data_IF_825044290141
#
_entry.id   IF_825044290141
#
_cell.length_a   1.000
_cell.length_b   1.000
_cell.length_c   1.000
_cell.angle_alpha   90.00
_cell.angle_beta   90.00
_cell.angle_gamma   90.00
#
_symmetry.space_group_name_H-M   'P 1'
#
loop_
_entity.id
_entity.type
_entity.pdbx_description
1 polymer ?
#
# COMPACT_ATOMS: atom_id res chain seq x y z
N UNK A 1 11.28 20.27 5.90
CA UNK A 1 10.73 21.19 6.84
C UNK A 1 9.56 20.60 7.02
N UNK A 2 8.74 20.70 7.87
CA UNK A 2 7.42 20.60 7.54
C UNK A 2 6.74 22.11 7.41
N UNK A 3 5.43 22.16 8.18
CA UNK A 3 4.17 23.08 8.07
C UNK A 3 4.38 23.63 9.23
N UNK A 4 4.85 22.87 10.41
CA UNK A 4 5.29 23.33 11.69
C UNK A 4 6.58 23.57 12.35
N UNK A 5 7.67 23.43 11.27
CA UNK A 5 8.89 23.62 11.83
C UNK A 5 9.95 22.65 11.37
N UNK A 6 11.13 22.85 12.19
CA UNK A 6 11.87 21.55 12.45
C UNK A 6 11.41 20.93 13.36
N UNK A 7 11.23 19.85 13.52
CA UNK A 7 10.80 18.79 14.48
C UNK A 7 11.43 17.11 14.25
N UNK A 8 10.86 16.16 15.20
CA UNK A 8 11.43 14.84 14.74
C UNK A 8 10.49 14.02 14.08
N UNK A 9 11.08 13.36 13.64
CA UNK A 9 9.51 12.53 12.99
C UNK A 9 8.46 11.77 13.96
N UNK A 10 8.73 11.48 15.27
CA UNK A 10 7.46 11.13 15.99
C UNK A 10 6.72 12.24 16.61
N UNK A 11 7.12 13.19 16.12
CA UNK A 11 6.89 14.47 16.64
C UNK A 11 5.59 14.93 15.58
N UNK A 12 6.55 15.06 14.45
CA UNK A 12 5.46 15.19 12.73
C UNK A 12 4.30 13.89 12.90
N UNK A 13 4.67 12.58 13.53
CA UNK A 13 3.58 11.56 13.20
C UNK A 13 2.43 11.88 14.26
N UNK A 14 2.93 12.18 15.01
CA UNK A 14 1.88 12.84 16.34
C UNK A 14 0.80 13.73 15.87
N UNK A 15 1.09 14.31 15.19
CA UNK A 15 0.53 15.57 14.29
C UNK A 15 -0.29 15.41 13.34
N UNK A 16 -0.06 14.55 12.63
CA UNK A 16 -0.92 13.72 11.43
C UNK A 16 -1.41 12.68 11.62
N UNK A 17 -0.94 11.99 12.29
CA UNK A 17 -2.07 10.49 12.36
C UNK A 17 -3.17 10.94 13.06
N UNK A 18 -4.04 10.48 12.63
CA UNK A 18 -5.80 10.04 13.24
C UNK A 18 -5.99 8.88 13.72
N UNK A 19 -6.74 9.18 14.55
CA UNK A 19 -7.16 8.23 15.94
C UNK A 19 -8.14 7.52 15.89
N UNK A 20 -9.21 6.22 16.42
CA UNK A 20 -9.78 5.94 15.94
C UNK A 20 -11.17 6.77 15.73
N UNK A 21 -11.36 7.54 16.36
CA UNK A 21 -12.68 8.54 16.30
C UNK A 21 -12.32 9.44 15.10
N UNK A 22 -11.32 10.02 14.26
CA UNK A 22 -10.74 10.12 12.78
C UNK A 22 -11.07 9.67 11.76
N UNK A 23 -10.65 7.95 11.54
CA UNK A 23 -11.06 6.85 11.20
C UNK A 23 -12.54 6.74 11.12
N UNK A 24 -13.15 6.65 12.42
CA UNK A 24 -14.75 6.19 12.16
C UNK A 24 -15.25 7.25 11.51
N UNK A 25 -15.33 8.96 11.50
CA UNK A 25 -15.67 9.92 11.48
C UNK A 25 -15.21 9.61 9.41
N UNK A 26 -13.65 9.23 8.97
CA UNK A 26 -14.00 9.07 7.19
C UNK A 26 -14.83 7.68 7.40
N UNK A 27 -14.99 6.81 7.66
CA UNK A 27 -15.56 5.36 7.58
C UNK A 27 -17.83 5.77 7.24
N UNK A 28 -17.93 6.66 8.11
CA UNK A 28 -19.53 7.03 8.46
C UNK A 28 -19.49 8.11 6.88
N UNK A 29 -18.51 8.96 7.13
CA UNK A 29 -18.75 10.03 5.65
C UNK A 29 -18.95 8.95 4.40
N UNK A 30 -17.58 7.80 4.01
CA UNK A 30 -17.78 7.07 2.91
C UNK A 30 -18.79 6.14 2.46
N UNK A 31 -19.29 5.70 3.90
CA UNK A 31 -20.71 4.86 3.91
C UNK A 31 -21.69 6.19 3.20
N UNK A 32 -22.10 7.06 4.03
CA UNK A 32 -22.97 7.80 3.55
C UNK A 32 -22.49 8.38 1.80
N UNK A 33 -21.68 8.42 1.37
CA UNK A 33 -21.36 8.58 -0.23
C UNK A 33 -21.17 7.81 -1.35
N UNK A 34 -21.67 6.33 -0.57
CA UNK A 34 -21.55 5.00 -0.87
C UNK A 34 -20.10 5.39 -2.29
N UNK A 35 -18.99 5.51 -1.21
CA UNK A 35 -17.76 5.43 -1.55
C UNK A 35 -16.54 4.96 -0.86
N UNK A 36 -16.03 3.30 -0.91
CA UNK A 36 -15.38 2.03 -0.59
C UNK A 36 -13.75 3.25 -0.20
N UNK A 37 -13.52 3.23 1.42
CA UNK A 37 -11.99 3.06 1.36
C UNK A 37 -11.46 2.37 2.50
N UNK A 38 -9.88 2.52 1.90
CA UNK A 38 -9.29 2.02 2.25
C UNK A 38 -7.70 2.59 2.88
N UNK A 39 -6.92 1.83 3.53
CA UNK A 39 -5.41 2.62 4.15
C UNK A 39 -4.50 1.47 3.61
N UNK A 40 -3.40 1.88 3.83
CA UNK A 40 -1.77 1.39 4.06
C UNK A 40 -1.29 1.34 5.25
N UNK A 41 -1.68 -0.13 5.82
CA UNK A 41 -1.11 -0.67 7.11
C UNK A 41 0.62 -0.60 7.30
N UNK A 42 1.21 0.24 8.41
CA UNK A 42 2.93 0.09 7.92
C UNK A 42 3.31 -0.66 9.07
N UNK A 43 2.62 -1.81 10.27
CA UNK A 43 3.03 -2.79 10.64
C UNK A 43 1.27 -3.44 11.41
N UNK A 44 1.82 -4.44 12.14
CA UNK A 44 0.66 -5.66 12.10
C UNK A 44 -0.88 -5.40 13.59
N UNK A 45 -0.16 -4.20 13.67
CA UNK A 45 -0.92 -3.73 14.81
C UNK A 45 -2.02 -2.41 13.79
N UNK A 46 -1.50 -1.62 12.98
CA UNK A 46 -1.96 -0.82 12.02
C UNK A 46 -3.01 -1.72 11.33
N UNK A 47 -2.67 -2.98 10.56
CA UNK A 47 -3.70 -4.58 9.87
C UNK A 47 -4.69 -4.69 10.96
N UNK A 48 -4.67 -4.91 12.18
CA UNK A 48 -5.49 -5.34 13.35
C UNK A 48 -6.54 -4.22 13.59
N UNK A 49 -5.90 -2.61 13.61
CA UNK A 49 -6.85 -1.53 13.44
C UNK A 49 -7.98 -0.99 12.35
N UNK A 50 -7.36 -1.38 10.84
CA UNK A 50 -8.20 -1.14 10.70
C UNK A 50 -9.45 -2.46 9.54
N UNK A 51 -8.87 -3.53 10.45
CA UNK A 51 -9.90 -4.81 10.44
C UNK A 51 -11.29 -3.78 11.13
N UNK A 52 -11.05 -3.28 12.25
CA UNK A 52 -12.05 -2.64 13.24
C UNK A 52 -13.75 -1.83 12.10
N UNK A 53 -12.68 -1.21 10.80
CA UNK A 53 -13.81 -0.51 10.15
C UNK A 53 -14.02 -1.85 8.57
N UNK A 54 -14.25 -2.63 8.89
CA UNK A 54 -14.14 -3.81 7.71
C UNK A 54 -14.29 -2.79 6.07
N UNK A 55 -12.79 -2.64 5.99
CA UNK A 55 -12.46 -2.56 4.61
C UNK A 55 -12.35 -3.30 3.99
N UNK A 56 -12.76 -2.99 2.08
CA UNK A 56 -12.42 -3.90 1.18
C UNK A 56 -11.48 -4.84 1.04
N UNK A 57 -10.18 -3.85 1.05
CA UNK A 57 -9.15 -4.08 0.59
C UNK A 57 -7.71 -3.10 1.57
N UNK A 58 -6.35 -4.06 1.42
CA UNK A 58 -5.21 -3.38 2.13
C UNK A 58 -4.12 -2.86 0.97
N UNK A 59 -3.73 -1.79 1.44
CA UNK A 59 -2.07 -0.99 0.85
C UNK A 59 -1.15 -1.15 0.70
N UNK A 60 -0.25 -2.39 0.37
CA UNK A 60 1.09 -2.07 0.96
C UNK A 60 1.91 -1.28 0.08
N UNK A 61 2.35 -0.35 1.09
CA UNK A 61 3.73 0.91 0.33
C UNK A 61 4.95 -0.21 -0.28
N UNK A 62 5.80 0.84 -1.33
CA UNK A 62 7.15 0.03 -1.30
C UNK A 62 7.80 -0.69 -0.68
N UNK A 63 7.94 0.31 0.41
CA UNK A 63 8.79 0.42 1.43
C UNK A 63 8.77 -0.52 2.33
N UNK A 64 7.86 -1.32 2.36
CA UNK A 64 6.92 -2.10 3.03
C UNK A 64 7.22 -3.54 2.33
N UNK A 65 7.32 -3.61 1.08
CA UNK A 65 7.59 -5.14 0.26
C UNK A 65 7.99 -6.10 0.73
N UNK A 66 9.06 -5.95 1.32
CA UNK A 66 10.10 -7.06 1.70
C UNK A 66 10.06 -7.32 3.59
N UNK A 67 8.96 -6.82 3.83
CA UNK A 67 8.17 -6.72 5.50
C UNK A 67 7.76 -8.32 5.26
N UNK A 68 7.95 -9.60 5.50
CA UNK A 68 7.41 -10.84 5.76
C UNK A 68 6.38 -10.72 6.81
N UNK A 69 6.79 -10.03 7.96
CA UNK A 69 5.60 -10.22 9.02
C UNK A 69 4.02 -9.56 8.66
N UNK A 70 4.19 -8.63 8.68
CA UNK A 70 3.39 -7.29 7.60
C UNK A 70 2.34 -8.14 6.51
N UNK A 71 3.50 -9.01 5.27
CA UNK A 71 2.92 -9.07 4.55
C UNK A 71 1.63 -10.80 5.02
N UNK A 72 2.31 -11.52 5.83
CA UNK A 72 1.79 -12.72 6.37
C UNK A 72 0.20 -11.93 7.34
N UNK A 73 0.45 -11.16 7.80
CA UNK A 73 -0.70 -10.52 8.97
C UNK A 73 -1.72 -10.00 7.49
N UNK A 74 -1.28 -9.41 6.78
CA UNK A 74 -2.53 -8.86 5.39
C UNK A 74 -3.17 -10.13 5.24
N UNK A 75 -2.01 -11.10 4.59
CA UNK A 75 -2.72 -12.34 3.67
C UNK A 75 -3.52 -13.37 4.75
N UNK A 76 -3.34 -13.06 6.05
CA UNK A 76 -3.93 -13.59 7.36
C UNK A 76 -5.70 -13.45 7.44
N UNK A 77 -6.08 -11.66 6.93
CA UNK A 77 -7.25 -11.40 6.84
C UNK A 77 -8.32 -11.95 5.63
N UNK A 78 -7.57 -12.19 4.41
CA UNK A 78 -8.15 -13.07 3.80
C UNK A 78 -8.99 -12.06 2.17
N UNK A 79 -8.93 -10.87 2.88
CA UNK A 79 -9.17 -9.46 1.89
C UNK A 79 -7.76 -9.13 0.72
N UNK A 80 -8.21 -8.83 -0.38
CA UNK A 80 -7.30 -8.24 -1.58
C UNK A 80 -6.36 -7.48 -0.74
N UNK A 81 -5.12 -7.34 -1.17
CA UNK A 81 -3.77 -6.78 -0.84
C UNK A 81 -3.34 -6.16 -2.51
N UNK A 82 -3.54 -4.78 -2.47
CA UNK A 82 -2.79 -3.84 -3.76
C UNK A 82 -1.35 -4.02 -2.86
N UNK A 83 -0.58 -4.27 -3.87
CA UNK A 83 1.15 -4.68 -3.60
C UNK A 83 1.75 -3.44 -4.34
N UNK A 84 2.72 -2.33 -3.84
CA UNK A 84 3.28 -1.54 -5.20
C UNK A 84 4.38 -1.65 -4.96
N UNK A 85 5.31 -2.02 -6.05
CA UNK A 85 6.56 -2.66 -6.32
C UNK A 85 7.76 -1.71 -6.43
N UNK A 86 7.42 -0.36 -6.44
CA UNK A 86 9.08 0.58 -6.47
C UNK A 86 9.61 0.27 -5.33
N UNK A 87 11.05 0.67 -5.95
CA UNK A 87 12.27 0.30 -5.23
C UNK A 87 12.72 -1.29 -4.74
N UNK A 88 12.00 -2.03 -5.65
CA UNK A 88 12.22 -3.51 -5.56
C UNK A 88 12.72 -4.27 -6.99
N UNK A 89 13.22 -5.09 -5.80
CA UNK A 89 13.92 -5.84 -7.99
C UNK A 89 13.26 -7.29 -8.08
N UNK A 90 13.17 -7.76 -8.99
CA UNK A 90 12.48 -8.66 -9.22
C UNK A 90 12.67 -9.86 -8.58
N UNK A 91 13.60 -10.41 -7.63
CA UNK A 91 13.70 -11.71 -7.00
C UNK A 91 12.49 -10.74 -5.51
N UNK A 92 13.04 -9.46 -4.82
CA UNK A 92 12.33 -9.17 -4.04
C UNK A 92 10.70 -8.99 -4.33
N UNK A 93 9.95 -8.47 -5.41
CA UNK A 93 8.72 -8.84 -5.82
C UNK A 93 8.38 -10.41 -5.80
N UNK A 94 9.01 -11.49 -6.36
CA UNK A 94 8.63 -12.96 -6.59
C UNK A 94 8.38 -13.46 -5.15
N UNK A 95 9.25 -12.71 -4.30
CA UNK A 95 9.25 -13.67 -2.62
C UNK A 95 8.59 -12.74 -1.86
N UNK A 96 7.74 -11.51 -2.24
CA UNK A 96 6.15 -10.68 -1.87
C UNK A 96 5.10 -11.62 -2.26
N UNK A 97 5.42 -12.16 -3.69
CA UNK A 97 4.19 -12.63 -4.50
C UNK A 97 3.98 -14.02 -3.67
N UNK A 98 4.82 -14.89 -3.24
CA UNK A 98 5.22 -16.48 -2.61
C UNK A 98 4.28 -16.19 -1.59
N UNK A 99 5.22 -14.86 -0.39
CA UNK A 99 4.62 -14.95 1.00
C UNK A 99 3.21 -14.64 1.20
N UNK A 100 2.60 -13.64 0.24
CA UNK A 100 1.10 -13.14 -0.02
C UNK A 100 0.27 -14.01 -0.71
N UNK A 101 0.66 -15.12 -1.67
CA UNK A 101 -0.26 -15.89 -2.63
C UNK A 101 -0.54 -14.77 -3.49
N UNK A 102 -1.08 -15.64 -4.62
CA UNK A 102 -1.16 -14.71 -6.22
C UNK A 102 -2.53 -14.91 -6.60
N UNK A 103 -3.46 -15.40 -5.57
CA UNK A 103 -5.28 -15.37 -5.89
C UNK A 103 -5.66 -13.82 -5.72
N UNK A 104 -5.05 -13.31 -4.52
CA UNK A 104 -5.74 -12.38 -3.67
C UNK A 104 -5.14 -11.38 -3.67
N UNK A 105 -3.97 -10.73 -4.70
CA UNK A 105 -3.35 -9.86 -4.81
C UNK A 105 -3.53 -8.67 -6.25
N UNK A 106 -3.26 -7.58 -6.34
CA UNK A 106 -2.98 -6.65 -7.19
C UNK A 106 -1.33 -6.07 -7.32
N UNK A 107 -1.03 -6.28 -8.37
CA UNK A 107 0.48 -5.29 -8.64
C UNK A 107 0.54 -4.28 -9.07
N UNK A 108 1.18 -3.36 -8.23
CA UNK A 108 1.17 -1.98 -9.17
C UNK A 108 2.27 -1.53 -9.28
N UNK A 109 3.14 -1.28 -10.89
CA UNK A 109 4.32 -0.56 -10.74
C UNK A 109 4.03 0.21 -10.56
N UNK A 110 5.38 0.88 -9.57
CA UNK A 110 5.70 2.38 -9.26
C UNK A 110 7.12 3.19 -9.28
N UNK A 111 7.44 3.96 -9.23
CA UNK A 111 8.63 4.62 -9.41
C UNK A 111 8.72 5.67 -8.33
N UNK A 112 9.85 5.38 -7.17
CA UNK A 112 9.53 6.27 -5.67
C UNK A 112 10.21 7.08 -5.86
N UNK A 113 9.91 8.11 -7.36
CA UNK A 113 11.14 9.61 -7.16
C UNK A 113 9.33 10.67 -7.34
N UNK A 114 9.35 11.63 -6.05
CA UNK A 114 8.84 12.85 -5.54
C UNK A 114 9.27 14.18 -6.15
N UNK A 115 8.74 14.94 -7.63
CA UNK A 115 8.13 14.24 -8.74
C UNK A 115 8.81 13.42 -9.41
N UNK A 116 7.87 12.04 -9.72
CA UNK A 116 8.94 11.41 -11.15
C UNK A 116 8.47 11.93 -12.30
N UNK A 117 9.87 12.34 -12.77
CA UNK A 117 10.18 12.86 -14.50
C UNK A 117 9.26 11.47 -15.39
N UNK A 118 8.92 11.98 -15.83
CA UNK A 118 7.96 11.41 -17.33
C UNK A 118 9.18 10.40 -18.14
N UNK A 119 10.68 10.48 -18.22
CA UNK A 119 11.75 9.66 -18.48
C UNK A 119 11.74 8.57 -17.47
N UNK A 120 11.32 9.09 -16.32
CA UNK A 120 11.85 8.02 -14.83
C UNK A 120 10.70 6.58 -14.65
N UNK A 121 9.64 6.94 -15.31
CA UNK A 121 8.32 5.99 -15.18
C UNK A 121 8.45 5.09 -15.46
N UNK A 122 9.45 4.72 -16.55
CA UNK A 122 9.39 2.98 -17.34
C UNK A 122 8.39 2.31 -17.12
N UNK A 123 7.07 2.50 -17.30
CA UNK A 123 5.69 2.06 -17.95
C UNK A 123 6.14 1.05 -18.87
N UNK A 124 7.22 0.57 -19.19
CA UNK A 124 7.38 -0.63 -20.09
C UNK A 124 7.15 -1.68 -18.55
N UNK A 125 7.89 -1.50 -17.62
CA UNK A 125 7.51 -2.41 -16.31
C UNK A 125 6.40 -3.32 -16.71
N UNK A 126 5.43 -2.34 -16.52
CA UNK A 126 3.86 -3.14 -16.27
C UNK A 126 3.87 -4.60 -17.92
N UNK A 127 4.29 -3.99 -19.01
CA UNK A 127 4.43 -5.02 -19.55
C UNK A 127 5.24 -6.63 -19.10
N UNK A 128 6.54 -6.21 -18.21
CA UNK A 128 6.89 -7.16 -17.38
C UNK A 128 6.45 -7.80 -16.75
N UNK A 129 6.18 -7.18 -16.06
CA UNK A 129 4.88 -7.77 -14.67
C UNK A 129 3.96 -8.64 -15.27
N UNK A 130 3.18 -8.08 -16.03
CA UNK A 130 1.91 -8.91 -16.38
C UNK A 130 2.63 -10.08 -17.21
N UNK A 131 3.66 -10.12 -17.81
CA UNK A 131 4.25 -11.62 -18.66
C UNK A 131 4.81 -12.70 -17.26
N UNK A 132 5.21 -11.67 -16.12
CA UNK A 132 6.14 -12.71 -15.23
C UNK A 132 4.65 -13.13 -13.90
N UNK A 133 3.74 -12.78 -13.52
CA UNK A 133 2.77 -12.83 -13.22
C UNK A 133 1.24 -12.97 -14.10
N UNK A 134 0.94 -13.58 -14.89
CA UNK A 134 -0.27 -14.14 -16.01
C UNK A 134 -1.58 -13.93 -15.15
N UNK A 135 -1.69 -14.66 -13.76
CA UNK A 135 -2.64 -14.54 -13.48
C UNK A 135 -2.90 -13.75 -11.98
N UNK A 136 -2.37 -12.50 -12.28
CA UNK A 136 -2.14 -11.40 -11.14
C UNK A 136 -2.65 -10.47 -11.81
N UNK A 137 -3.83 -9.49 -11.61
CA UNK A 137 -3.76 -8.13 -11.75
C UNK A 137 -3.09 -6.90 -11.76
N UNK A 138 -2.22 -6.35 -13.10
CA UNK A 138 -1.68 -5.67 -13.22
C UNK A 138 -1.48 -4.21 -13.15
N UNK A 139 -1.53 -3.20 -12.13
CA UNK A 139 -1.79 -1.79 -12.30
C UNK A 139 -0.32 -1.07 -12.33
N UNK A 140 -0.65 0.40 -12.15
CA UNK A 140 0.25 1.55 -11.79
C UNK A 140 0.13 2.34 -10.65
N UNK A 141 0.97 2.64 -9.80
CA UNK A 141 1.06 3.72 -9.34
C UNK A 141 1.76 4.77 -8.95
N UNK A 142 1.63 6.22 -9.87
CA UNK A 142 1.69 6.88 -10.31
C UNK A 142 2.36 8.56 -9.12
N UNK A 143 3.83 8.80 -9.51
CA UNK A 143 4.13 9.64 -8.75
C UNK A 143 4.66 10.74 -9.29
N UNK A 144 4.30 10.94 -10.47
CA UNK A 144 4.12 12.15 -11.49
C UNK A 144 4.08 13.86 -11.00
#
# INVERSE_FOLDING_TARGET
>A
YTPWGRMTYIDYRHRVEFGEDEYRRIDEYCKSKNIDWFASPWDTEAVAFLEKFDVPTHKVASASLTDDELLRALRATGKTVILSTGMSTPAQIRHAVEVLGSENIVLLHATSTYPAKAEELNLRAINTLRAEFPNVPIGYSGHE
#
